data_IF_149558946124
#
_entry.id   IF_149558946124
#
_cell.length_a   1.000
_cell.length_b   1.000
_cell.length_c   1.000
_cell.angle_alpha   90.00
_cell.angle_beta   90.00
_cell.angle_gamma   90.00
#
_symmetry.space_group_name_H-M   'P 1'
#
loop_
_entity.id
_entity.type
_entity.pdbx_description
1 polymer ?
#
# COMPACT_ATOMS: atom_id res chain seq x y z
N UNK A 1 14.79 -32.14 -33.20
CA UNK A 1 14.40 -30.95 -34.09
C UNK A 1 14.57 -29.55 -33.45
N UNK A 2 15.86 -29.51 -32.38
CA UNK A 2 16.03 -28.26 -31.48
C UNK A 2 15.52 -26.87 -31.94
N UNK A 3 14.31 -26.45 -31.94
CA UNK A 3 14.19 -25.06 -32.07
C UNK A 3 14.90 -23.77 -31.45
N UNK A 4 15.64 -23.31 -32.04
CA UNK A 4 16.93 -22.74 -31.40
C UNK A 4 16.09 -21.45 -31.85
N UNK A 5 15.16 -20.89 -30.40
CA UNK A 5 15.00 -19.31 -29.97
C UNK A 5 16.18 -18.48 -30.20
N UNK A 6 16.49 -17.59 -30.91
CA UNK A 6 17.60 -16.75 -31.28
C UNK A 6 16.99 -15.65 -30.42
N UNK A 7 16.99 -15.44 -29.05
CA UNK A 7 16.70 -14.24 -28.53
C UNK A 7 17.48 -13.22 -29.07
N UNK A 8 17.15 -12.03 -29.80
CA UNK A 8 17.82 -10.85 -30.12
C UNK A 8 17.49 -10.42 -28.74
N UNK A 9 18.83 -10.15 -27.70
CA UNK A 9 18.87 -9.79 -26.48
C UNK A 9 19.62 -8.13 -26.50
N UNK A 10 18.50 -7.74 -27.21
CA UNK A 10 18.15 -6.48 -27.65
C UNK A 10 17.14 -5.47 -26.82
N UNK A 11 16.34 -5.98 -26.41
CA UNK A 11 14.68 -5.44 -25.56
C UNK A 11 15.12 -5.83 -23.88
N UNK A 12 15.30 -4.67 -23.45
CA UNK A 12 15.98 -5.04 -21.70
C UNK A 12 14.13 -4.91 -21.37
N UNK A 13 13.12 -5.01 -21.63
CA UNK A 13 12.10 -4.62 -21.06
C UNK A 13 11.07 -6.06 -21.00
N UNK A 14 10.93 -6.66 -20.02
CA UNK A 14 10.84 -7.97 -19.60
C UNK A 14 8.95 -8.25 -19.97
N UNK A 15 8.42 -6.89 -19.77
CA UNK A 15 6.97 -6.76 -20.14
C UNK A 15 6.48 -6.67 -21.76
N UNK A 16 7.24 -6.14 -22.56
CA UNK A 16 7.12 -5.62 -23.71
C UNK A 16 5.96 -6.56 -24.56
N UNK A 17 5.27 -6.81 -24.81
CA UNK A 17 4.00 -7.42 -25.98
C UNK A 17 3.54 -8.35 -24.97
N UNK A 18 3.66 -8.22 -23.60
CA UNK A 18 2.46 -8.67 -22.97
C UNK A 18 1.27 -7.64 -22.64
N UNK A 19 -0.05 -8.49 -22.69
CA UNK A 19 -1.43 -7.76 -21.96
C UNK A 19 -1.34 -7.14 -20.55
N UNK A 20 -2.01 -6.69 -20.40
CA UNK A 20 -2.62 -6.32 -18.99
C UNK A 20 -3.12 -7.61 -17.73
N UNK A 21 -3.73 -8.57 -18.75
CA UNK A 21 -3.96 -9.67 -18.10
C UNK A 21 -2.54 -10.52 -17.95
N UNK A 22 -1.99 -11.00 -18.69
CA UNK A 22 -0.60 -11.47 -19.11
C UNK A 22 0.71 -11.07 -17.61
N UNK A 23 0.76 -9.43 -17.72
CA UNK A 23 1.57 -8.63 -17.04
C UNK A 23 0.78 -8.91 -15.38
N UNK A 24 -0.18 -8.72 -15.35
CA UNK A 24 -0.94 -9.15 -14.04
C UNK A 24 -0.77 -10.85 -13.34
N UNK A 25 -0.69 -11.57 -14.42
CA UNK A 25 -0.06 -13.00 -13.75
C UNK A 25 1.26 -13.02 -13.80
N UNK A 26 1.68 -12.43 -14.36
CA UNK A 26 3.41 -12.34 -14.04
C UNK A 26 3.58 -12.15 -12.80
N UNK A 27 3.12 -11.01 -12.67
CA UNK A 27 3.01 -10.49 -10.80
C UNK A 27 2.76 -11.55 -9.81
N UNK A 28 1.94 -12.07 -10.11
CA UNK A 28 1.02 -13.37 -9.31
C UNK A 28 2.32 -14.77 -9.41
N UNK A 29 3.00 -14.52 -10.38
CA UNK A 29 3.90 -15.91 -10.30
C UNK A 29 4.85 -15.69 -9.33
N UNK A 30 5.84 -14.36 -9.34
CA UNK A 30 6.76 -13.87 -8.94
C UNK A 30 6.58 -13.57 -7.51
N UNK A 31 4.84 -13.16 -6.86
CA UNK A 31 4.91 -13.14 -5.72
C UNK A 31 4.85 -14.50 -4.61
N UNK A 32 4.64 -15.45 -5.85
CA UNK A 32 4.28 -16.77 -5.38
C UNK A 32 5.62 -17.53 -5.04
N UNK A 33 7.20 -17.21 -5.94
CA UNK A 33 8.00 -17.87 -6.31
C UNK A 33 8.26 -18.26 -4.70
N UNK A 34 9.34 -19.24 -4.66
CA UNK A 34 9.99 -19.98 -3.88
C UNK A 34 11.57 -19.06 -3.62
N UNK A 35 11.80 -18.04 -4.44
CA UNK A 35 12.86 -17.41 -4.47
C UNK A 35 12.94 -16.19 -3.32
N UNK A 36 11.66 -15.26 -4.17
CA UNK A 36 11.15 -14.13 -3.23
C UNK A 36 10.47 -14.65 -2.06
N UNK A 37 10.01 -16.18 -1.68
CA UNK A 37 9.53 -16.37 -0.28
C UNK A 37 10.88 -16.15 0.23
N UNK A 38 12.17 -17.16 0.02
CA UNK A 38 13.23 -17.53 0.64
C UNK A 38 13.90 -15.92 1.53
N UNK A 39 13.87 -14.78 0.24
CA UNK A 39 14.49 -13.73 0.25
C UNK A 39 13.28 -12.44 1.33
N UNK A 40 12.08 -12.88 1.20
CA UNK A 40 10.92 -12.10 2.46
C UNK A 40 10.71 -12.16 3.88
N UNK A 41 10.73 -13.51 3.74
CA UNK A 41 10.63 -14.48 4.67
C UNK A 41 10.97 -14.04 5.81
N UNK A 42 12.18 -14.11 6.08
CA UNK A 42 13.00 -13.21 7.30
C UNK A 42 12.41 -12.14 7.26
N UNK A 43 12.42 -11.22 6.47
CA UNK A 43 12.42 -9.40 6.68
C UNK A 43 10.80 -9.60 7.71
N UNK A 44 10.10 -10.60 6.66
CA UNK A 44 8.26 -10.22 7.13
C UNK A 44 8.29 -10.72 9.09
N UNK A 45 9.24 -12.33 9.09
CA UNK A 45 9.30 -12.47 10.03
C UNK A 45 9.57 -11.47 11.35
N UNK A 46 10.70 -10.66 10.89
CA UNK A 46 11.26 -9.51 11.83
C UNK A 46 10.06 -8.43 12.11
N UNK A 47 9.96 -8.32 10.94
CA UNK A 47 8.62 -6.91 11.06
C UNK A 47 7.56 -7.17 12.05
N UNK A 48 7.25 -8.82 12.04
CA UNK A 48 6.20 -9.21 12.97
C UNK A 48 6.29 -10.14 14.00
N UNK A 49 7.78 -9.89 14.57
CA UNK A 49 8.53 -10.06 16.43
C UNK A 49 7.59 -9.33 16.69
N UNK A 50 6.33 -10.34 17.58
CA UNK A 50 5.55 -9.78 18.86
C UNK A 50 6.26 -9.58 20.08
N UNK A 51 5.60 -8.43 20.12
CA UNK A 51 5.86 -7.96 22.04
C UNK A 51 5.14 -8.89 22.94
N UNK A 52 5.12 -8.24 24.10
CA UNK A 52 4.27 -8.83 25.02
C UNK A 52 2.82 -8.57 24.79
N UNK A 53 2.00 -9.36 25.24
CA UNK A 53 0.04 -9.15 25.36
C UNK A 53 0.05 -8.08 26.33
N UNK A 54 -0.46 -6.88 25.74
CA UNK A 54 -1.16 -5.83 26.58
C UNK A 54 -2.71 -5.62 26.71
N UNK A 55 -2.84 -5.83 27.92
CA UNK A 55 -4.74 -5.78 28.58
C UNK A 55 -4.86 -4.45 28.19
N UNK A 56 -6.13 -4.33 27.14
CA UNK A 56 -7.04 -3.54 26.81
C UNK A 56 -6.63 -2.34 25.76
N UNK A 57 -5.71 -3.14 24.94
CA UNK A 57 -5.12 -2.45 23.89
C UNK A 57 -6.12 -2.13 22.70
N UNK A 58 -7.30 -2.90 22.91
CA UNK A 58 -8.82 -2.81 21.53
C UNK A 58 -9.38 -0.97 22.14
N UNK A 59 -9.11 -0.73 23.28
CA UNK A 59 -10.05 0.41 23.42
C UNK A 59 -9.12 1.32 23.94
N UNK A 60 -8.01 1.43 23.89
CA UNK A 60 -6.57 2.14 23.91
C UNK A 60 -6.83 3.23 22.61
N UNK A 61 -6.36 4.27 22.72
CA UNK A 61 -5.98 5.62 21.75
C UNK A 61 -7.75 6.13 21.65
N UNK A 62 -7.26 6.53 20.36
CA UNK A 62 -8.75 7.30 19.87
C UNK A 62 -9.54 6.97 18.95
N UNK A 63 -10.84 7.01 18.88
CA UNK A 63 -11.13 6.62 17.28
C UNK A 63 -11.24 7.47 16.26
N UNK A 64 -10.13 6.97 15.94
CA UNK A 64 -10.09 7.99 14.56
C UNK A 64 -10.89 8.33 13.61
N UNK A 65 -12.35 7.03 13.24
CA UNK A 65 -13.27 7.68 12.42
C UNK A 65 -14.14 8.75 12.99
N UNK A 66 -14.39 8.72 14.52
CA UNK A 66 -15.18 9.55 14.78
C UNK A 66 -14.12 10.80 14.90
N UNK A 67 -13.22 10.97 14.78
CA UNK A 67 -12.20 12.46 15.66
C UNK A 67 -12.46 12.84 13.56
N UNK A 68 -12.21 12.49 12.82
CA UNK A 68 -12.01 12.82 10.95
C UNK A 68 -13.31 13.36 11.03
N UNK A 69 -14.25 12.39 11.39
CA UNK A 69 -16.16 12.60 10.99
C UNK A 69 -16.25 14.18 11.81
N UNK A 70 -16.03 14.68 12.83
CA UNK A 70 -16.17 15.36 13.22
C UNK A 70 -15.09 16.83 12.77
N UNK A 71 -14.68 16.78 11.80
CA UNK A 71 -13.86 17.67 10.93
C UNK A 71 -14.96 18.48 10.16
N UNK A 72 -14.83 19.56 9.96
CA UNK A 72 -15.64 20.26 8.38
C UNK A 72 -15.04 19.40 7.48
N UNK A 73 -16.66 18.53 6.61
CA UNK A 73 -16.61 17.82 5.48
C UNK A 73 -16.56 16.32 6.13
N UNK A 74 -16.04 16.09 7.11
CA UNK A 74 -15.52 14.93 7.26
C UNK A 74 -15.40 14.23 6.93
N UNK A 75 -15.36 12.55 6.84
CA UNK A 75 -14.61 11.27 6.45
C UNK A 75 -14.33 11.54 4.68
N UNK A 76 -15.78 12.67 4.23
CA UNK A 76 -15.23 12.18 2.79
C UNK A 76 -14.53 13.40 2.47
N UNK A 77 -14.03 14.80 3.05
CA UNK A 77 -13.69 15.84 2.73
C UNK A 77 -11.97 15.54 3.23
N UNK A 78 -11.38 14.49 4.21
CA UNK A 78 -10.07 14.10 5.05
C UNK A 78 -9.24 12.86 4.60
N UNK A 79 -8.40 12.79 4.27
CA UNK A 79 -7.25 11.91 4.15
C UNK A 79 -6.20 12.24 5.26
N UNK A 80 -5.65 10.58 5.54
CA UNK A 80 -4.48 10.71 6.42
C UNK A 80 -3.18 10.55 5.74
N UNK A 81 -2.61 11.81 5.24
CA UNK A 81 -1.39 11.75 4.87
C UNK A 81 0.07 11.29 5.73
N UNK A 82 1.14 10.49 5.38
CA UNK A 82 1.80 10.19 6.18
C UNK A 82 3.38 11.53 5.90
N UNK A 83 3.46 11.87 6.81
CA UNK A 83 4.30 12.87 7.02
C UNK A 83 6.08 12.46 6.63
N UNK A 84 5.91 11.60 6.37
CA UNK A 84 7.22 11.39 5.55
C UNK A 84 7.55 11.51 4.09
N UNK A 85 8.57 11.80 3.86
CA UNK A 85 9.44 12.29 2.07
C UNK A 85 9.33 11.57 1.52
N UNK A 86 10.31 10.29 2.35
CA UNK A 86 10.94 9.31 1.34
C UNK A 86 10.02 8.30 0.73
N UNK A 87 9.19 7.77 1.71
CA UNK A 87 8.09 7.01 0.92
C UNK A 87 6.70 8.02 1.38
N UNK A 88 6.14 8.55 0.23
CA UNK A 88 5.11 8.55 0.34
C UNK A 88 3.94 8.14 0.47
N UNK A 89 2.66 8.32 1.50
CA UNK A 89 1.65 7.59 1.66
C UNK A 89 0.38 8.59 2.05
N UNK A 90 -0.97 7.97 1.52
CA UNK A 90 -2.15 8.74 1.91
C UNK A 90 -3.17 7.82 1.96
N UNK A 91 -3.70 7.59 2.97
CA UNK A 91 -5.22 7.05 3.81
C UNK A 91 -6.53 7.52 3.36
N UNK A 92 -7.37 6.72 2.43
CA UNK A 92 -8.87 7.34 2.77
C UNK A 92 -9.34 6.15 3.44
N UNK A 93 -9.58 6.87 4.66
CA UNK A 93 -10.58 5.91 5.94
C UNK A 93 -12.07 5.48 5.52
N UNK A 94 -12.49 6.28 4.16
CA UNK A 94 -13.94 6.41 3.59
C UNK A 94 -13.57 4.99 2.25
N UNK A 95 -12.54 4.92 1.85
CA UNK A 95 -12.56 4.20 0.64
C UNK A 95 -13.01 4.87 -0.88
N UNK A 96 -13.57 6.14 -0.61
CA UNK A 96 -14.27 6.54 -1.50
C UNK A 96 -13.51 7.22 -2.55
N UNK A 97 -12.19 7.64 -2.60
CA UNK A 97 -11.08 8.53 -3.02
C UNK A 97 -11.48 7.50 -4.70
N UNK A 98 -11.33 8.75 -5.62
CA UNK A 98 -11.43 8.80 -7.19
C UNK A 98 -10.13 9.98 -6.81
N UNK A 99 -8.81 9.90 -7.01
CA UNK A 99 -7.66 10.68 -7.54
C UNK A 99 -8.03 10.82 -9.44
N UNK A 100 -8.07 12.05 -10.25
CA UNK A 100 -7.96 12.02 -11.33
C UNK A 100 -6.33 12.21 -11.92
N UNK A 101 -5.91 10.82 -12.23
CA UNK A 101 -4.77 9.89 -12.85
C UNK A 101 -4.57 10.44 -14.09
N UNK A 102 -5.20 11.86 -15.08
CA UNK A 102 -4.58 11.63 -16.43
C UNK A 102 -3.35 11.65 -16.16
N UNK A 103 -2.78 11.36 -17.36
CA UNK A 103 -1.02 11.01 -17.50
C UNK A 103 -0.75 9.74 -16.90
N UNK A 104 -1.40 8.76 -15.98
CA UNK A 104 -1.07 7.49 -15.82
C UNK A 104 -1.58 6.18 -16.36
N UNK A 105 -1.07 5.13 -16.67
CA UNK A 105 -1.96 3.82 -17.15
C UNK A 105 -1.84 3.01 -15.71
N UNK A 106 -3.21 2.46 -15.64
CA UNK A 106 -3.61 1.58 -14.42
C UNK A 106 -3.37 0.18 -14.86
N UNK A 107 -2.93 -0.62 -13.73
CA UNK A 107 -2.87 -2.06 -14.06
C UNK A 107 -3.55 -2.56 -12.64
N UNK A 108 -4.26 -3.68 -13.28
CA UNK A 108 -4.83 -4.10 -11.52
C UNK A 108 -4.40 -5.51 -11.69
N UNK A 109 -3.45 -5.33 -10.21
CA UNK A 109 -2.83 -6.63 -10.20
C UNK A 109 -3.38 -7.55 -9.33
N UNK A 110 -4.74 -7.18 -8.20
CA UNK A 110 -5.83 -7.49 -7.54
C UNK A 110 -7.24 -6.95 -7.56
N UNK A 111 -8.12 -8.11 -8.16
CA UNK A 111 -9.27 -7.20 -8.29
C UNK A 111 -10.15 -7.10 -6.41
N UNK A 112 -10.58 -5.73 -6.39
CA UNK A 112 -11.51 -5.66 -5.47
C UNK A 112 -12.75 -6.40 -5.22
N UNK A 113 -13.57 -7.12 -4.65
CA UNK A 113 -14.94 -7.23 -4.61
C UNK A 113 -15.91 -6.12 -4.86
N UNK A 114 -16.66 -6.39 -5.18
CA UNK A 114 -17.68 -4.88 -5.05
C UNK A 114 -18.42 -4.92 -4.28
N UNK A 115 -18.04 -3.28 -3.38
CA UNK A 115 -18.67 -3.01 -2.14
C UNK A 115 -18.10 -3.36 -0.96
N UNK A 116 -16.54 -4.02 -0.80
CA UNK A 116 -16.14 -4.48 0.38
C UNK A 116 -15.22 -3.38 0.65
N UNK A 117 -15.11 -2.71 -0.05
CA UNK A 117 -13.63 -1.36 0.17
C UNK A 117 -14.07 -0.47 1.11
N UNK A 118 -13.63 -0.31 2.02
CA UNK A 118 -14.08 0.87 3.21
C UNK A 118 -12.99 1.40 3.35
N UNK A 119 -11.54 1.31 3.03
CA UNK A 119 -10.58 1.92 3.33
C UNK A 119 -9.44 1.57 1.57
N UNK A 120 -9.14 3.31 1.33
CA UNK A 120 -7.97 3.14 0.07
C UNK A 120 -6.67 3.84 0.74
N UNK A 121 -5.13 2.93 0.44
CA UNK A 121 -4.46 3.63 0.27
C UNK A 121 -3.37 4.20 -0.26
N UNK A 122 -2.75 4.82 -0.95
CA UNK A 122 -2.22 5.26 -2.00
C UNK A 122 -0.38 5.28 -1.69
N UNK A 123 0.30 5.06 -2.28
CA UNK A 123 1.34 4.44 -1.63
C UNK A 123 2.33 5.01 -3.04
N UNK A 124 3.62 5.90 -2.30
CA UNK A 124 4.65 6.06 -3.54
C UNK A 124 6.09 5.93 -3.24
N UNK A 125 6.87 4.68 -4.01
CA UNK A 125 8.05 4.19 -3.77
C UNK A 125 9.13 4.99 -4.63
N UNK A 126 8.87 5.11 -6.05
CA UNK A 126 9.42 5.97 -6.79
C UNK A 126 8.16 6.88 -7.43
N UNK A 127 9.19 8.18 -7.61
CA UNK A 127 8.73 9.00 -8.94
C UNK A 127 7.87 8.37 -9.58
N UNK A 128 6.57 9.22 -9.92
CA UNK A 128 5.79 8.90 -11.09
C UNK A 128 4.83 7.09 -10.87
N UNK A 129 5.08 6.06 -10.08
CA UNK A 129 4.65 5.54 -9.90
C UNK A 129 3.93 4.92 -8.18
N UNK A 130 2.82 4.90 -8.16
CA UNK A 130 1.83 4.40 -7.13
C UNK A 130 1.05 3.81 -6.87
N UNK A 131 1.22 2.72 -5.42
CA UNK A 131 0.40 1.69 -5.41
C UNK A 131 -1.03 1.82 -4.56
N UNK A 132 -2.19 1.45 -5.38
CA UNK A 132 -3.57 2.02 -4.66
C UNK A 132 -3.96 0.60 -4.36
N UNK A 133 -3.83 0.53 -2.66
CA UNK A 133 -4.36 -0.81 -2.18
C UNK A 133 -5.53 -0.64 -1.72
N UNK A 134 -6.46 -1.48 -1.95
CA UNK A 134 -7.45 -1.35 -1.54
C UNK A 134 -8.28 -2.35 -0.28
N UNK A 135 -8.40 -1.79 1.20
CA UNK A 135 -8.49 -2.71 2.17
C UNK A 135 -10.20 -3.17 2.41
N UNK A 136 -10.52 -3.80 3.26
CA UNK A 136 -11.64 -4.31 4.16
C UNK A 136 -10.98 -4.26 5.79
N UNK A 137 -11.42 -3.04 6.37
CA UNK A 137 -11.25 -3.14 8.05
C UNK A 137 -12.87 -4.04 8.61
N UNK A 138 -12.77 -4.07 9.77
CA UNK A 138 -13.22 -4.20 11.20
C UNK A 138 -12.73 -3.59 12.13
N UNK A 139 -13.93 -3.36 13.21
CA UNK A 139 -13.25 -2.71 14.27
C UNK A 139 -13.28 -3.59 15.12
N UNK A 140 -12.16 -3.72 15.94
CA UNK A 140 -12.35 -3.82 17.93
C UNK A 140 -11.67 -3.05 19.19
N UNK A 141 -13.20 -2.64 19.44
CA UNK A 141 -12.66 -1.46 20.34
C UNK A 141 -12.79 -0.11 19.68
N UNK A 142 -11.66 0.62 19.69
CA UNK A 142 -11.00 1.21 18.66
C UNK A 142 -10.23 1.17 17.88
N UNK A 143 -9.65 -0.30 17.64
CA UNK A 143 -8.25 -0.27 16.90
C UNK A 143 -9.42 -0.76 15.61
N UNK A 144 -8.53 -0.37 14.19
CA UNK A 144 -8.79 -1.03 12.87
C UNK A 144 -8.59 -1.98 12.80
N UNK A 145 -8.89 -3.08 12.90
CA UNK A 145 -8.28 -4.84 12.21
C UNK A 145 -8.48 -4.80 10.63
N UNK A 146 -7.63 -5.27 10.01
CA UNK A 146 -7.60 -5.45 8.40
C UNK A 146 -6.90 -6.66 8.47
N UNK A 147 -8.16 -7.68 8.22
CA UNK A 147 -7.58 -8.95 7.50
C UNK A 147 -7.53 -9.39 6.15
N UNK A 148 -5.87 -8.69 5.71
CA UNK A 148 -5.18 -8.64 4.37
C UNK A 148 -6.48 -7.40 3.20
N UNK A 149 -5.76 -7.60 2.38
CA UNK A 149 -5.87 -6.56 1.17
C UNK A 149 -6.93 -7.46 0.06
N UNK A 150 -7.93 -6.49 0.42
CA UNK A 150 -8.54 -7.01 -1.09
C UNK A 150 -8.98 -6.51 -2.71
N UNK A 151 -7.50 -5.43 -2.65
CA UNK A 151 -7.29 -4.75 -4.19
C UNK A 151 -5.90 -4.03 -4.16
N UNK A 152 -5.39 -4.55 -5.35
CA UNK A 152 -3.98 -3.44 -5.50
C UNK A 152 -4.03 -3.36 -7.07
N UNK A 153 -4.05 -1.59 -7.36
CA UNK A 153 -4.05 -1.44 -8.28
C UNK A 153 -2.52 -0.76 -8.52
N UNK A 154 -1.97 -0.41 -9.83
CA UNK A 154 -0.75 0.05 -9.97
C UNK A 154 -0.96 1.39 -11.28
N UNK A 155 -0.39 2.50 -10.41
CA UNK A 155 -0.48 3.79 -11.19
C UNK A 155 0.51 4.00 -11.78
N UNK A 156 1.31 4.31 -13.17
CA UNK A 156 2.86 4.31 -13.53
C UNK A 156 2.19 5.27 -14.69
N UNK A 157 3.16 6.37 -14.82
CA UNK A 157 2.95 7.59 -16.13
C UNK A 157 3.53 6.92 -17.30
N UNK A 158 4.96 5.71 -17.17
CA UNK A 158 5.26 4.81 -18.27
C UNK A 158 4.40 3.40 -17.73
N UNK A 159 3.85 3.33 -19.09
CA UNK A 159 3.02 2.04 -20.06
C UNK A 159 3.64 0.76 -19.07
N UNK A 160 3.46 -0.30 -18.72
CA UNK A 160 4.02 -1.42 -17.86
C UNK A 160 4.88 -2.03 -19.01
N UNK A 161 4.67 -1.81 -20.37
CA UNK A 161 5.35 -2.44 -21.69
C UNK A 161 6.75 -1.87 -21.71
N UNK A 162 6.95 -0.68 -21.05
CA UNK A 162 8.16 0.00 -21.18
C UNK A 162 9.12 -0.28 -20.10
N UNK A 163 8.60 -0.64 -18.69
CA UNK A 163 9.32 -0.62 -17.94
C UNK A 163 10.99 -1.70 -17.84
N UNK A 164 11.96 -1.30 -17.11
CA UNK A 164 12.87 -2.22 -17.18
C UNK A 164 12.94 -3.01 -16.63
N UNK A 165 14.05 -4.11 -16.62
CA UNK A 165 14.06 -5.06 -15.46
C UNK A 165 14.42 -4.76 -14.10
N UNK A 166 15.14 -3.84 -13.44
CA UNK A 166 14.56 -3.17 -12.21
C UNK A 166 13.68 -3.05 -12.04
N UNK A 167 12.83 -1.78 -12.46
CA UNK A 167 11.29 -1.37 -12.08
C UNK A 167 10.24 -2.62 -11.71
N UNK A 168 10.80 -3.82 -13.15
CA UNK A 168 10.08 -4.81 -12.81
C UNK A 168 10.34 -6.10 -11.99
N UNK A 169 11.50 -5.67 -11.30
CA UNK A 169 12.08 -6.39 -10.29
C UNK A 169 11.34 -5.89 -8.78
N UNK A 170 11.46 -4.74 -8.79
CA UNK A 170 11.37 -3.87 -7.41
C UNK A 170 9.88 -4.08 -7.38
N UNK A 171 8.82 -3.74 -8.65
CA UNK A 171 7.32 -3.83 -8.19
C UNK A 171 7.08 -5.48 -7.91
N UNK A 172 7.60 -6.31 -8.63
CA UNK A 172 8.00 -8.09 -7.86
C UNK A 172 7.91 -7.66 -6.58
N UNK A 173 8.73 -7.37 -5.95
CA UNK A 173 9.29 -7.38 -4.31
C UNK A 173 8.24 -6.65 -3.61
N UNK A 174 8.08 -5.64 -4.24
CA UNK A 174 6.45 -4.79 -3.84
C UNK A 174 4.87 -5.43 -3.68
N UNK A 175 4.93 -5.92 -4.79
CA UNK A 175 3.75 -7.02 -4.71
C UNK A 175 3.55 -7.91 -3.51
N UNK A 176 4.48 -8.37 -4.17
CA UNK A 176 5.09 -10.05 -3.30
C UNK A 176 5.25 -9.60 -1.39
N UNK A 177 5.70 -8.37 -1.07
CA UNK A 177 5.55 -8.18 0.23
C UNK A 177 4.81 -7.68 0.75
N UNK A 178 3.64 -6.99 0.38
CA UNK A 178 2.48 -6.32 -0.01
C UNK A 178 1.51 -7.69 0.19
N UNK A 179 1.59 -8.67 -0.66
CA UNK A 179 0.55 -9.98 -0.56
C UNK A 179 0.78 -10.84 0.58
N UNK A 180 2.54 -10.70 1.26
CA UNK A 180 2.65 -11.35 2.67
C UNK A 180 2.30 -10.60 3.74
N UNK A 181 2.13 -9.38 3.59
CA UNK A 181 1.98 -8.60 4.99
C UNK A 181 0.27 -8.78 4.90
N UNK A 182 -0.36 -9.00 3.77
CA UNK A 182 -1.73 -9.19 3.16
C UNK A 182 -2.29 -10.31 4.20
N UNK A 183 -1.59 -11.62 4.08
CA UNK A 183 -1.93 -13.05 4.59
C UNK A 183 -2.22 -12.75 6.35
N UNK A 184 -1.33 -11.73 6.72
CA UNK A 184 -1.41 -11.08 8.27
C UNK A 184 -2.33 -10.61 8.64
N UNK A 185 -3.42 -10.61 9.77
CA UNK A 185 -4.55 -10.13 10.27
C UNK A 185 -3.27 -8.91 11.52
N UNK A 186 -3.34 -7.81 11.29
CA UNK A 186 -2.57 -6.77 11.63
C UNK A 186 -4.11 -5.43 12.09
N UNK A 187 -3.86 -5.27 13.62
CA UNK A 187 -5.05 -3.99 14.11
C UNK A 187 -3.99 -3.04 14.38
N UNK A 188 -4.77 -1.44 14.11
CA UNK A 188 -3.96 -0.12 14.23
C UNK A 188 -4.87 0.14 15.15
N UNK A 189 -4.46 0.88 16.17
CA UNK A 189 -4.70 1.63 17.24
C UNK A 189 -4.25 3.04 16.69
N UNK A 190 -5.17 4.29 16.91
CA UNK A 190 -4.55 5.80 16.31
C UNK A 190 -4.36 6.65 17.64
N UNK A 191 -3.58 7.14 17.93
CA UNK A 191 -3.05 8.05 19.15
C UNK A 191 -2.97 9.68 18.51
N UNK A 192 -3.24 10.41 19.52
CA UNK A 192 -2.69 11.91 19.27
C UNK A 192 -2.28 12.01 19.13
N UNK A 193 -1.01 13.12 18.36
CA UNK A 193 0.22 13.23 18.58
C UNK A 193 0.34 15.19 18.44
N UNK A 194 -0.49 15.81 18.93
CA UNK A 194 -0.28 17.27 18.82
C UNK A 194 -1.45 17.70 17.87
N UNK A 195 -1.20 17.99 16.69
CA UNK A 195 -2.31 18.29 15.31
C UNK A 195 -2.18 16.68 14.90
N UNK A 196 -1.24 16.29 14.86
CA UNK A 196 -1.18 14.72 13.91
C UNK A 196 -1.57 13.30 14.65
N UNK A 197 -1.56 12.64 14.10
CA UNK A 197 -1.90 11.28 14.84
C UNK A 197 -0.53 9.94 14.50
N UNK A 198 -0.72 9.32 15.48
CA UNK A 198 0.81 8.32 15.50
C UNK A 198 -0.21 6.68 15.53
N UNK A 199 0.39 5.77 14.77
CA UNK A 199 -0.09 4.80 14.41
C UNK A 199 0.81 3.35 15.82
N UNK A 200 -0.27 2.62 16.42
CA UNK A 200 0.38 1.58 17.02
C UNK A 200 -0.13 0.17 16.26
N UNK A 201 0.82 -0.85 16.30
CA UNK A 201 0.08 -2.02 15.41
C UNK A 201 0.09 -2.86 16.40
N UNK A 202 -0.71 -3.95 16.05
CA UNK A 202 -1.07 -4.64 17.25
C UNK A 202 -1.47 -6.86 16.09
N UNK A 203 -0.79 -7.70 16.78
CA UNK A 203 -1.57 -8.57 16.31
C UNK A 203 -2.83 -8.67 16.91
N UNK A 204 -3.91 -9.89 16.53
CA UNK A 204 -5.46 -9.77 16.82
C UNK A 204 -5.57 -10.68 18.42
N UNK A 205 -4.63 -10.73 18.68
CA UNK A 205 -4.13 -11.33 20.44
C UNK A 205 -3.87 -10.34 21.16
N UNK A 206 -3.63 -9.04 20.88
CA UNK A 206 -2.49 -7.46 21.76
C UNK A 206 -1.47 -7.48 21.91
N UNK A 207 -0.78 -8.36 21.10
CA UNK A 207 0.86 -7.98 21.42
C UNK A 207 1.19 -7.29 20.39
N UNK A 208 1.99 -5.95 20.55
CA UNK A 208 2.32 -4.99 20.13
C UNK A 208 3.00 -5.36 18.79
N UNK A 209 3.34 -4.82 17.40
CA UNK A 209 4.24 -5.13 16.87
C UNK A 209 5.50 -3.50 16.48
N UNK A 210 6.51 -3.39 17.32
CA UNK A 210 7.01 -2.64 17.48
C UNK A 210 8.05 -2.40 16.15
N UNK A 211 8.45 -3.35 15.48
CA UNK A 211 9.57 -3.60 14.70
C UNK A 211 8.41 -2.82 13.43
N UNK A 212 7.45 -3.09 13.24
CA UNK A 212 6.07 -2.68 12.09
C UNK A 212 6.06 -0.63 12.53
N UNK A 213 5.99 -0.29 13.76
CA UNK A 213 5.97 0.97 14.31
C UNK A 213 7.14 1.28 14.19
N UNK A 214 8.53 0.79 14.20
CA UNK A 214 9.96 1.46 14.39
C UNK A 214 10.20 2.90 13.64
N UNK A 215 9.39 2.48 12.30
CA UNK A 215 9.35 4.09 11.04
C UNK A 215 8.42 4.41 10.79
N UNK A 216 7.70 4.28 11.84
CA UNK A 216 6.09 5.15 11.46
C UNK A 216 5.99 6.78 11.68
N UNK A 217 5.90 7.42 10.57
CA UNK A 217 5.84 8.76 10.63
C UNK A 217 4.46 9.42 11.38
N UNK A 218 4.35 10.43 11.21
CA UNK A 218 3.05 11.02 11.78
C UNK A 218 2.10 11.52 10.84
N UNK A 219 0.65 10.58 11.17
CA UNK A 219 -0.24 11.11 10.17
C UNK A 219 -0.68 12.77 10.18
N UNK A 220 -0.79 13.21 9.13
CA UNK A 220 -1.44 14.26 8.77
C UNK A 220 -2.95 14.32 7.96
N UNK A 221 -3.82 15.37 8.44
CA UNK A 221 -4.50 15.49 7.70
C UNK A 221 -4.43 16.33 5.91
N UNK A 222 -4.62 15.34 5.43
CA UNK A 222 -4.83 15.95 3.61
C UNK A 222 -6.33 16.59 3.41
N UNK A 223 -6.49 17.82 2.59
CA UNK A 223 -8.05 17.86 2.14
C UNK A 223 -8.18 16.35 1.09
N UNK A 224 -9.25 15.67 0.67
CA UNK A 224 -9.52 15.19 -0.27
C UNK A 224 -9.45 15.74 -1.68
N UNK A 225 -9.84 16.90 -2.10
CA UNK A 225 -9.50 17.68 -2.97
C UNK A 225 -7.84 17.88 -3.60
N UNK A 226 -7.11 18.01 -2.60
CA UNK A 226 -5.80 17.66 -2.89
C UNK A 226 -5.15 16.81 -3.68
N UNK A 227 -5.35 15.63 -3.04
CA UNK A 227 -4.95 14.31 -3.70
C UNK A 227 -5.04 13.92 -4.90
N UNK A 228 -5.08 14.58 -6.11
CA UNK A 228 -4.65 13.98 -7.20
C UNK A 228 -3.71 15.88 -7.66
N UNK A 229 -3.51 16.22 -7.41
CA UNK A 229 -2.36 17.28 -7.18
C UNK A 229 -1.07 16.56 -6.02
N UNK A 230 -1.44 16.03 -5.57
CA UNK A 230 -0.53 15.71 -4.34
C UNK A 230 0.25 14.22 -5.33
N UNK A 231 -0.13 13.80 -6.18
CA UNK A 231 -0.18 12.41 -6.56
C UNK A 231 0.75 12.82 -7.55
N UNK A 232 0.28 13.56 -8.34
CA UNK A 232 1.02 14.26 -9.79
C UNK A 232 2.33 15.48 -9.26
N UNK A 233 2.57 15.88 -8.13
CA UNK A 233 3.70 16.75 -7.82
C UNK A 233 4.70 16.20 -7.42
N UNK A 234 4.79 14.98 -6.67
CA UNK A 234 5.36 14.24 -6.41
C UNK A 234 6.71 14.27 -7.86
N UNK A 235 6.00 13.81 -9.26
CA UNK A 235 6.81 13.69 -10.19
C UNK A 235 7.60 15.20 -11.09
N UNK A 236 7.15 16.06 -10.65
CA UNK A 236 7.89 17.53 -11.32
C UNK A 236 9.47 17.63 -9.37
N UNK A 237 8.83 17.24 -8.74
CA UNK A 237 10.27 17.66 -7.89
C UNK A 237 11.37 16.73 -8.07
N UNK A 238 10.94 15.61 -8.11
CA UNK A 238 12.36 14.12 -8.87
C UNK A 238 12.68 14.82 -10.01
N UNK A 239 12.44 15.38 -11.21
CA UNK A 239 13.15 16.12 -12.49
C UNK A 239 13.57 17.52 -12.15
N UNK A 240 13.89 18.32 -11.06
CA UNK A 240 14.63 19.23 -11.03
C UNK A 240 16.11 18.65 -9.98
#
# INVERSE_FOLDING_TARGET
AEAAITKDTSDTRPLAGLKDDEIAQFFTLISASAEIEAELSPLIEMMFEPGKVESGWQDSGIDILAEIGAMEGGLKASLLRDADTEVLSVTDLLGAASPDLTGFTSLKLRAAPPGAVNERTFVSFEPGLWMELASQRTTRGQALCYKGLIGMVLHSEQPPAQWGEDEVAMIGVLVAMTDRIAAREVCLVYDRKGEAFSTRSFLPDGRPLPNVDADSSPLTIMPASALSAFIRERHRAAQE
#
